data_IF_679092111981
#
_entry.id   IF_679092111981
#
_cell.length_a   1.000
_cell.length_b   1.000
_cell.length_c   1.000
_cell.angle_alpha   90.00
_cell.angle_beta   90.00
_cell.angle_gamma   90.00
#
_symmetry.space_group_name_H-M   'P 1'
#
loop_
_entity.id
_entity.type
_entity.pdbx_description
1 polymer ?
#
# COMPACT_ATOMS: atom_id res chain seq x y z
N UNK A 1 2.68 -12.90 2.97
CA UNK A 1 2.87 -14.20 2.00
C UNK A 1 4.07 -13.53 1.21
N UNK A 2 5.56 -13.76 1.20
CA UNK A 2 6.20 -14.07 0.69
C UNK A 2 6.71 -12.48 0.62
N UNK A 3 6.35 -11.72 1.27
CA UNK A 3 6.35 -10.29 0.92
C UNK A 3 6.10 -9.23 0.06
N UNK A 4 4.49 -9.86 -0.65
CA UNK A 4 3.91 -9.62 -1.72
C UNK A 4 2.26 -9.66 -1.23
N UNK A 5 1.72 -9.01 -1.93
CA UNK A 5 0.17 -9.15 -1.89
C UNK A 5 -0.57 -10.69 -1.81
N UNK A 6 -1.51 -11.14 -1.87
CA UNK A 6 -2.43 -12.44 -2.09
C UNK A 6 -2.48 -12.47 -3.60
N UNK A 7 -2.22 -13.68 -4.33
CA UNK A 7 -2.76 -13.45 -5.31
C UNK A 7 -3.81 -13.16 -6.52
N UNK A 8 -5.14 -13.10 -5.48
CA UNK A 8 -5.98 -12.65 -5.94
C UNK A 8 -5.50 -11.13 -5.94
N UNK A 9 -5.23 -10.34 -5.17
CA UNK A 9 -5.09 -8.70 -4.89
C UNK A 9 -4.15 -8.69 -5.87
N UNK A 10 -2.67 -9.09 -6.25
CA UNK A 10 -1.90 -8.87 -6.97
C UNK A 10 -2.60 -9.12 -8.59
N UNK A 11 -3.49 -10.07 -9.14
CA UNK A 11 -4.28 -10.41 -10.48
C UNK A 11 -5.19 -9.18 -10.35
N UNK A 12 -6.02 -8.95 -9.27
CA UNK A 12 -6.41 -7.47 -9.42
C UNK A 12 -6.14 -6.35 -10.09
N UNK A 13 -4.81 -5.85 -9.10
CA UNK A 13 -4.13 -4.47 -9.25
C UNK A 13 -3.58 -5.01 -10.84
N UNK A 14 -3.34 -5.66 -11.64
CA UNK A 14 -2.47 -5.88 -12.73
C UNK A 14 -3.89 -5.89 -13.82
N UNK A 15 -5.46 -6.45 -13.83
CA UNK A 15 -6.26 -6.27 -14.53
C UNK A 15 -7.14 -4.93 -14.35
N UNK A 16 -7.50 -4.28 -13.27
CA UNK A 16 -8.23 -3.59 -12.69
C UNK A 16 -7.75 -2.35 -12.98
N UNK A 17 -6.20 -1.94 -12.18
CA UNK A 17 -5.45 -0.80 -12.10
C UNK A 17 -4.34 -0.65 -13.29
N UNK A 18 -5.04 -1.04 -14.91
CA UNK A 18 -4.59 -1.33 -15.94
C UNK A 18 -3.87 0.05 -16.61
N UNK A 19 -2.39 -0.15 -17.26
CA UNK A 19 -2.03 1.23 -18.18
C UNK A 19 -3.02 2.16 -19.15
N UNK A 20 -3.59 3.37 -19.04
CA UNK A 20 -4.09 3.97 -20.18
C UNK A 20 -5.44 4.55 -18.91
N UNK A 21 -5.84 3.80 -17.92
CA UNK A 21 -6.57 3.87 -17.45
C UNK A 21 -6.55 4.47 -16.28
N UNK A 22 -5.55 3.84 -15.83
CA UNK A 22 -5.31 4.05 -14.03
C UNK A 22 -4.31 5.14 -14.49
N UNK A 23 -3.27 4.81 -14.89
CA UNK A 23 -1.90 5.69 -15.57
C UNK A 23 -1.70 5.77 -17.04
N UNK A 24 -0.63 6.42 -17.49
CA UNK A 24 0.02 6.60 -18.86
C UNK A 24 1.47 7.30 -18.41
N UNK A 25 2.23 7.31 -19.33
CA UNK A 25 3.62 7.51 -19.89
C UNK A 25 3.94 8.43 -20.93
N UNK A 26 4.06 9.61 -20.06
CA UNK A 26 4.58 11.00 -20.98
C UNK A 26 6.37 10.37 -21.40
N UNK A 27 6.20 10.55 -22.92
CA UNK A 27 8.09 10.15 -23.54
C UNK A 27 8.65 11.50 -23.45
N UNK A 28 9.72 11.80 -22.80
CA UNK A 28 10.48 12.82 -23.31
C UNK A 28 11.63 13.23 -24.11
N UNK A 29 12.27 12.10 -23.71
CA UNK A 29 13.66 11.38 -24.73
C UNK A 29 13.74 10.11 -25.14
N UNK A 30 13.50 10.04 -26.57
CA UNK A 30 13.05 8.22 -27.08
C UNK A 30 12.26 7.38 -26.03
N UNK A 31 13.03 6.53 -25.24
CA UNK A 31 12.10 5.51 -24.85
C UNK A 31 11.79 6.11 -23.44
N UNK A 32 12.65 6.99 -22.60
CA UNK A 32 12.59 7.63 -21.16
C UNK A 32 11.78 8.86 -20.79
N UNK A 33 10.44 8.40 -19.98
CA UNK A 33 9.67 9.85 -19.55
C UNK A 33 9.23 8.89 -18.04
N UNK A 34 8.12 9.96 -18.07
CA UNK A 34 7.30 9.54 -16.28
C UNK A 34 6.59 9.32 -16.12
N UNK A 35 5.57 8.67 -15.35
CA UNK A 35 3.88 8.31 -15.65
C UNK A 35 3.15 9.65 -15.23
N UNK A 36 1.96 9.95 -15.78
CA UNK A 36 0.57 10.51 -16.24
C UNK A 36 -0.19 9.96 -15.20
N UNK A 37 -0.72 10.26 -13.57
CA UNK A 37 -2.19 9.75 -13.42
C UNK A 37 -3.02 9.93 -14.63
N UNK A 38 -3.90 8.79 -13.94
CA UNK A 38 -5.18 8.67 -14.45
C UNK A 38 -6.22 8.98 -13.96
N UNK A 39 -7.67 8.26 -14.01
CA UNK A 39 -8.55 8.54 -13.78
C UNK A 39 -8.78 8.51 -12.37
N UNK A 40 -7.82 7.83 -11.41
CA UNK A 40 -8.05 7.57 -10.05
C UNK A 40 -6.70 8.88 -9.58
N UNK A 41 -6.89 9.77 -10.00
CA UNK A 41 -5.88 10.98 -9.50
C UNK A 41 -6.82 12.05 -8.77
N UNK A 42 -5.65 11.88 -7.20
CA UNK A 42 -6.21 12.87 -5.95
C UNK A 42 -7.08 12.51 -5.59
N UNK A 43 -7.95 11.12 -6.27
CA UNK A 43 -8.76 10.02 -5.04
C UNK A 43 -7.94 9.43 -4.02
N UNK A 44 -8.58 9.49 -2.99
CA UNK A 44 -7.89 9.19 -1.18
C UNK A 44 -8.15 7.36 -1.46
N UNK A 45 -6.79 6.98 -1.48
CA UNK A 45 -6.76 5.72 -1.11
C UNK A 45 -6.28 5.48 0.66
N UNK A 46 -6.95 3.82 1.17
CA UNK A 46 -6.63 3.51 2.35
C UNK A 46 -6.16 2.22 2.29
N UNK A 47 -4.68 2.32 2.89
CA UNK A 47 -3.73 1.16 2.54
C UNK A 47 -3.75 0.46 3.86
N UNK A 48 -4.08 -0.54 4.16
CA UNK A 48 -3.93 -1.55 5.49
C UNK A 48 -3.26 -2.28 4.97
N UNK A 49 -2.43 -2.58 6.29
CA UNK A 49 -1.22 -3.83 6.08
C UNK A 49 -0.98 -4.40 7.56
N UNK A 50 -0.57 -5.67 7.76
CA UNK A 50 -0.71 -6.04 8.51
C UNK A 50 0.74 -7.13 8.53
N UNK A 51 1.60 -7.42 9.35
CA UNK A 51 2.62 -8.32 9.34
C UNK A 51 2.51 -9.21 10.75
N UNK A 52 3.30 -10.11 10.36
CA UNK A 52 3.73 -11.21 11.40
C UNK A 52 4.87 -10.87 12.52
N UNK A 53 5.46 -9.88 11.83
CA UNK A 53 6.70 -9.89 12.59
C UNK A 53 6.92 -8.34 12.94
N UNK A 54 8.18 -8.18 14.18
CA UNK A 54 7.96 -6.65 15.07
C UNK A 54 8.86 -5.35 13.84
N UNK A 55 8.14 -4.39 14.10
CA UNK A 55 8.51 -2.96 13.22
C UNK A 55 10.18 -3.16 12.53
N UNK A 56 10.94 -3.22 13.70
CA UNK A 56 12.66 -3.18 13.50
C UNK A 56 12.72 -4.25 11.94
N UNK A 57 12.11 -5.24 12.48
CA UNK A 57 13.12 -6.60 11.23
C UNK A 57 12.05 -6.29 10.28
N UNK A 58 10.53 -5.86 10.07
CA UNK A 58 10.15 -5.03 8.95
C UNK A 58 10.70 -4.02 7.90
N UNK A 59 11.04 -3.11 8.90
CA UNK A 59 11.53 -1.60 8.21
C UNK A 59 12.99 -1.65 8.27
N UNK A 60 13.87 -2.52 8.48
CA UNK A 60 15.23 -2.51 8.18
C UNK A 60 15.94 -3.46 7.51
N UNK A 61 15.59 -5.38 8.03
CA UNK A 61 16.12 -6.40 7.46
C UNK A 61 15.42 -6.10 5.51
N UNK A 62 14.05 -6.26 6.11
CA UNK A 62 12.97 -6.36 4.50
C UNK A 62 12.58 -4.90 4.15
N UNK A 63 13.67 -3.90 4.76
CA UNK A 63 13.14 -2.77 4.01
C UNK A 63 11.57 -1.76 3.67
N UNK A 64 10.83 -2.61 4.02
CA UNK A 64 9.38 -2.65 4.21
C UNK A 64 8.60 -2.56 2.61
N UNK A 65 9.40 -3.68 1.62
CA UNK A 65 9.54 -3.68 0.43
C UNK A 65 7.61 -4.02 0.63
N UNK A 66 6.81 -4.69 0.82
CA UNK A 66 5.02 -5.07 0.61
C UNK A 66 4.88 -3.60 0.56
N UNK A 67 4.94 -3.04 1.45
CA UNK A 67 4.40 -1.45 1.83
C UNK A 67 5.27 -0.72 0.67
N UNK A 68 6.05 -0.84 0.47
CA UNK A 68 6.96 0.08 -0.65
C UNK A 68 6.31 -0.61 -2.11
N UNK A 69 6.44 -1.34 -2.41
CA UNK A 69 5.69 -1.96 -3.16
C UNK A 69 4.02 -1.09 -4.14
N UNK A 70 3.44 -1.23 -3.43
CA UNK A 70 1.85 -0.80 -3.09
C UNK A 70 2.03 0.84 -3.04
N UNK A 71 2.65 1.18 -2.33
CA UNK A 71 2.50 2.67 -2.47
C UNK A 71 3.30 3.53 -3.44
N UNK A 72 4.29 3.09 -3.74
CA UNK A 72 4.61 3.46 -4.82
C UNK A 72 4.92 3.01 -6.23
N UNK A 73 4.85 1.80 -6.16
CA UNK A 73 4.60 1.03 -7.37
C UNK A 73 3.48 0.98 -7.76
N UNK A 74 2.63 1.05 -7.29
CA UNK A 74 0.95 0.99 -8.06
C UNK A 74 0.26 2.41 -7.45
N UNK A 75 -0.30 2.41 -5.95
CA UNK A 75 -0.89 3.71 -5.88
C UNK A 75 -0.51 5.62 -5.77
N UNK A 76 0.65 5.33 -6.01
CA UNK A 76 1.59 6.41 -6.71
C UNK A 76 1.43 7.08 -8.23
N UNK A 77 1.67 5.58 -8.79
CA UNK A 77 1.46 5.60 -10.09
C UNK A 77 0.56 6.39 -10.50
N UNK A 78 -1.15 5.83 -10.07
CA UNK A 78 -2.00 6.47 -10.17
C UNK A 78 -2.25 7.97 -9.56
N UNK A 79 -1.29 8.62 -8.89
CA UNK A 79 -1.96 9.94 -8.07
C UNK A 79 -2.67 10.01 -7.60
N UNK A 80 -2.72 8.69 -6.66
CA UNK A 80 -4.02 8.68 -5.44
C UNK A 80 -3.29 9.28 -4.36
N UNK A 81 -3.93 10.33 -3.48
CA UNK A 81 -3.88 10.18 -2.29
C UNK A 81 -3.81 9.23 -1.63
N UNK A 82 -3.05 8.99 -0.53
CA UNK A 82 -2.79 7.92 0.44
C UNK A 82 -2.46 7.97 1.69
N UNK A 83 -3.63 7.24 2.48
CA UNK A 83 -3.68 7.36 4.26
C UNK A 83 -3.38 5.67 4.24
N UNK A 84 -2.18 5.60 5.47
CA UNK A 84 -1.70 4.08 5.70
C UNK A 84 -2.00 3.60 7.34
N UNK A 85 -2.39 2.15 7.46
CA UNK A 85 -2.60 1.58 8.53
C UNK A 85 -1.37 0.31 8.61
N UNK A 86 -0.34 0.61 9.54
CA UNK A 86 0.47 -0.88 9.83
C UNK A 86 0.28 -1.30 10.99
N UNK A 87 -0.12 -2.47 10.89
CA UNK A 87 -0.20 -3.54 12.30
C UNK A 87 1.14 -4.52 12.14
N UNK A 88 2.19 -4.37 13.12
CA UNK A 88 3.15 -5.27 13.06
C UNK A 88 2.47 -5.97 14.27
N UNK A 89 3.18 -7.38 14.44
CA UNK A 89 3.35 -8.92 15.17
C UNK A 89 1.61 -9.18 15.53
N UNK A 90 0.83 -9.08 14.79
CA UNK A 90 -0.46 -9.76 14.11
C UNK A 90 -0.29 -11.41 13.67
N UNK A 91 0.18 -11.77 15.22
CA UNK A 91 -0.06 -13.26 15.25
C UNK A 91 -1.19 -13.68 16.04
N UNK A 92 -1.12 -15.07 15.93
CA UNK A 92 -2.00 -16.13 16.55
C UNK A 92 -1.72 -15.66 18.23
N UNK A 93 -2.47 -15.76 18.80
CA UNK A 93 -2.22 -15.02 20.36
C UNK A 93 -1.58 -13.60 20.55
N UNK A 94 -1.90 -13.39 19.92
CA UNK A 94 -1.51 -11.44 20.47
C UNK A 94 -2.16 -11.06 21.15
N UNK A 95 -1.38 -10.58 22.55
CA UNK A 95 -1.78 -9.73 23.30
C UNK A 95 -2.73 -8.67 23.57
N UNK A 96 -3.90 -8.87 24.05
CA UNK A 96 -5.47 -8.14 23.89
C UNK A 96 -4.84 -6.54 24.01
N UNK A 97 -4.01 -5.97 24.79
CA UNK A 97 -3.67 -4.51 24.51
C UNK A 97 -2.75 -4.24 23.08
N UNK A 98 -2.31 -5.32 22.74
CA UNK A 98 -1.60 -5.10 21.26
C UNK A 98 -2.74 -4.65 20.51
N UNK A 99 -3.99 -5.90 20.21
CA UNK A 99 -4.98 -5.24 19.84
C UNK A 99 -5.98 -4.55 19.95
N UNK A 100 -5.75 -4.31 21.19
CA UNK A 100 -6.91 -2.35 21.50
C UNK A 100 -6.06 -1.35 20.59
N UNK A 101 -3.97 -1.07 20.76
CA UNK A 101 -3.87 -0.69 19.96
C UNK A 101 -3.57 0.03 18.43
N UNK A 102 -3.97 -1.45 18.18
CA UNK A 102 -4.31 -1.43 16.79
C UNK A 102 -5.60 -1.18 16.36
N UNK A 103 -6.76 -1.29 16.96
CA UNK A 103 -8.05 -0.92 17.05
C UNK A 103 -8.37 0.75 16.97
N UNK A 104 -7.94 1.16 17.83
CA UNK A 104 -7.46 2.73 18.45
C UNK A 104 -6.74 3.42 17.27
N UNK A 105 -6.10 2.79 16.60
CA UNK A 105 -5.15 3.39 15.25
C UNK A 105 -6.57 3.44 14.05
N UNK A 106 -6.92 2.30 14.09
CA UNK A 106 -8.42 2.31 12.56
C UNK A 106 -9.50 3.09 13.39
N UNK A 107 -9.78 3.74 14.40
CA UNK A 107 -10.88 4.67 14.80
C UNK A 107 -10.76 5.99 14.86
N UNK A 108 -9.43 6.37 15.05
CA UNK A 108 -8.88 7.52 14.76
C UNK A 108 -8.40 7.99 13.77
N UNK A 109 -8.20 6.98 12.52
CA UNK A 109 -8.52 7.10 11.22
C UNK A 109 -9.24 7.59 10.40
N UNK A 110 -10.79 6.77 11.14
CA UNK A 110 -12.05 6.81 10.45
C UNK A 110 -12.55 8.49 11.20
N UNK A 111 -12.24 8.88 11.91
CA UNK A 111 -12.35 10.34 12.84
C UNK A 111 -12.35 11.10 11.63
N UNK A 112 -10.71 11.25 11.27
CA UNK A 112 -10.05 12.10 10.18
C UNK A 112 -10.32 11.96 8.72
N UNK A 113 -11.14 11.00 8.43
CA UNK A 113 -11.86 11.03 6.96
C UNK A 113 -12.59 12.03 6.54
#
# INVERSE_FOLDING_TARGET
YNLRASAIMENWIDVVLAPKWFFSFHKVVGNWGYPIAGAMKNKLAIMSMSYGGPMLSITTWFQNIPFRRIKAGVLKLGGMKIKYLRFYEVLPGMKSGTFEKHMNKVRDLARNL
#
